data_IF_635486948606
#
_entry.id   IF_635486948606
#
_cell.length_a   1.000
_cell.length_b   1.000
_cell.length_c   1.000
_cell.angle_alpha   90.00
_cell.angle_beta   90.00
_cell.angle_gamma   90.00
#
_symmetry.space_group_name_H-M   'P 1'
#
loop_
_entity.id
_entity.type
_entity.pdbx_description
1 polymer ?
#
# COMPACT_ATOMS: atom_id res chain seq x y z
N UNK A 1 -1.50 19.66 12.87
CA UNK A 1 -2.04 19.31 14.24
C UNK A 1 -2.31 17.71 14.26
N UNK A 2 -1.65 17.13 14.61
CA UNK A 2 -1.72 15.16 14.52
C UNK A 2 -1.10 14.77 15.85
N UNK A 3 -1.12 13.97 17.00
CA UNK A 3 -0.92 13.95 18.38
C UNK A 3 -1.40 12.80 19.43
N UNK A 4 -2.82 12.63 18.64
CA UNK A 4 -3.93 12.27 19.61
C UNK A 4 -4.27 10.61 19.90
N UNK A 5 -3.95 10.32 18.56
CA UNK A 5 -4.44 8.92 18.37
C UNK A 5 -3.42 7.66 19.55
N UNK A 6 -2.46 7.99 19.42
CA UNK A 6 -1.69 6.71 20.88
C UNK A 6 -2.45 7.08 22.06
N UNK A 7 -3.39 8.15 22.24
CA UNK A 7 -3.39 8.23 23.76
C UNK A 7 -5.72 7.94 23.66
N UNK A 8 -6.00 7.98 22.57
CA UNK A 8 -7.49 8.26 22.45
C UNK A 8 -7.66 6.81 23.45
N UNK A 9 -8.72 6.94 24.11
CA UNK A 9 -9.30 5.24 24.23
C UNK A 9 -10.17 5.07 23.09
N UNK A 10 -10.05 3.15 22.92
CA UNK A 10 -10.85 2.69 22.37
C UNK A 10 -11.79 2.77 21.28
N UNK A 11 -12.56 3.36 23.05
CA UNK A 11 -14.43 3.53 22.71
C UNK A 11 -14.60 4.52 21.73
N UNK A 12 -13.46 5.84 21.23
CA UNK A 12 -13.61 6.45 20.58
C UNK A 12 -13.18 6.75 19.36
N UNK A 13 -12.25 5.73 19.37
CA UNK A 13 -11.55 4.89 17.60
C UNK A 13 -13.31 5.22 16.20
N UNK A 14 -14.48 4.80 16.83
CA UNK A 14 -15.34 5.30 15.97
C UNK A 14 -15.38 5.96 15.25
N UNK A 15 -15.47 7.24 16.63
CA UNK A 15 -15.50 8.57 16.24
C UNK A 15 -14.87 9.19 15.67
N UNK A 16 -13.37 8.89 16.00
CA UNK A 16 -12.38 9.62 15.31
C UNK A 16 -12.18 9.18 13.60
N UNK A 17 -12.29 8.06 13.33
CA UNK A 17 -12.93 7.41 11.88
C UNK A 17 -13.90 8.49 11.31
N UNK A 18 -14.62 8.50 11.99
CA UNK A 18 -16.20 9.74 11.78
C UNK A 18 -15.68 10.77 11.35
N UNK A 19 -14.92 11.63 12.11
CA UNK A 19 -14.07 12.81 11.90
C UNK A 19 -13.78 13.00 10.80
N UNK A 20 -12.53 11.68 10.96
CA UNK A 20 -11.44 11.60 9.47
C UNK A 20 -12.58 11.79 8.14
N UNK A 21 -12.81 10.93 8.30
CA UNK A 21 -14.32 11.22 7.15
C UNK A 21 -14.88 12.68 6.65
N UNK A 22 -15.04 13.21 8.06
CA UNK A 22 -15.86 14.88 7.99
C UNK A 22 -14.53 15.77 6.93
N UNK A 23 -13.52 15.24 7.12
CA UNK A 23 -12.61 16.32 6.58
C UNK A 23 -12.61 16.36 5.58
N UNK A 24 -12.88 17.46 5.07
CA UNK A 24 -13.11 18.58 3.25
C UNK A 24 -11.88 18.24 2.81
N UNK A 25 -10.70 18.64 3.09
CA UNK A 25 -9.06 17.99 1.80
C UNK A 25 -9.32 16.94 2.10
N UNK A 26 -8.98 16.48 0.97
CA UNK A 26 -9.09 14.63 0.36
C UNK A 26 -7.91 14.13 1.37
N UNK A 27 -6.74 15.02 1.06
CA UNK A 27 -5.60 14.62 1.21
C UNK A 27 -5.06 14.67 2.94
N UNK A 28 -6.00 15.41 3.70
CA UNK A 28 -5.64 15.85 4.55
C UNK A 28 -6.53 14.37 5.37
N UNK A 29 -7.93 14.37 4.80
CA UNK A 29 -8.34 12.95 4.89
C UNK A 29 -7.74 11.61 4.93
N UNK A 30 -7.11 11.27 3.78
CA UNK A 30 -5.84 10.55 3.68
C UNK A 30 -4.69 10.23 4.99
N UNK A 31 -4.35 11.12 5.10
CA UNK A 31 -3.38 11.13 6.17
C UNK A 31 -4.00 10.84 7.50
N UNK A 32 -5.10 11.19 7.52
CA UNK A 32 -5.37 11.12 9.05
C UNK A 32 -6.30 9.72 8.96
N UNK A 33 -6.89 9.33 8.04
CA UNK A 33 -6.61 7.48 7.81
C UNK A 33 -5.40 6.92 8.17
N UNK A 34 -4.35 7.02 7.16
CA UNK A 34 -2.95 6.33 7.49
C UNK A 34 -2.47 6.35 9.36
N UNK A 35 -2.41 7.86 9.53
CA UNK A 35 -2.53 7.76 11.24
C UNK A 35 -2.93 7.15 11.79
N UNK A 36 -4.60 7.22 11.90
CA UNK A 36 -5.26 6.29 12.58
C UNK A 36 -5.31 4.87 12.15
N UNK A 37 -4.91 4.14 11.43
CA UNK A 37 -4.53 2.86 11.04
C UNK A 37 -3.97 2.18 11.78
N UNK A 38 -2.41 2.33 12.53
CA UNK A 38 -2.04 1.43 13.75
C UNK A 38 -2.55 1.26 14.75
N UNK A 39 -3.71 2.02 14.80
CA UNK A 39 -4.52 1.96 16.45
C UNK A 39 -5.64 1.82 16.27
N UNK A 40 -6.30 1.32 14.62
CA UNK A 40 -7.73 0.94 14.87
C UNK A 40 -8.01 -0.78 15.15
N UNK A 41 -8.71 -1.12 15.82
CA UNK A 41 -9.01 -2.68 16.04
C UNK A 41 -9.46 -3.17 14.91
N UNK A 42 -9.08 -4.23 14.18
CA UNK A 42 -9.69 -5.15 13.61
C UNK A 42 -11.20 -4.88 12.74
N UNK A 43 -12.16 -4.89 13.93
CA UNK A 43 -13.76 -4.42 13.61
C UNK A 43 -13.71 -3.28 12.56
N UNK A 44 -12.85 -2.05 13.29
CA UNK A 44 -13.33 -1.32 12.26
C UNK A 44 -12.20 -0.94 10.78
N UNK A 45 -11.45 -1.64 10.52
CA UNK A 45 -10.61 -1.77 9.25
C UNK A 45 -11.52 -1.45 7.97
N UNK A 46 -12.45 -2.74 8.02
CA UNK A 46 -13.85 -2.42 7.08
C UNK A 46 -13.97 -1.27 6.82
N UNK A 47 -14.94 -0.76 7.95
CA UNK A 47 -15.03 0.52 8.26
C UNK A 47 -13.93 2.17 7.71
N UNK A 48 -12.68 1.63 7.66
CA UNK A 48 -11.54 2.77 7.25
C UNK A 48 -11.61 2.64 5.65
N UNK A 49 -11.06 1.12 5.55
CA UNK A 49 -11.10 1.06 3.96
C UNK A 49 -12.15 1.71 3.18
N UNK A 50 -13.86 1.34 3.84
CA UNK A 50 -14.62 2.14 3.08
C UNK A 50 -14.40 3.46 3.23
N UNK A 51 -13.78 4.69 3.75
CA UNK A 51 -13.89 5.75 4.20
C UNK A 51 -12.53 6.20 3.17
N UNK A 52 -11.49 5.50 2.84
CA UNK A 52 -10.22 5.46 1.84
C UNK A 52 -11.18 5.10 0.21
N UNK A 53 -12.12 4.44 0.48
CA UNK A 53 -12.42 4.61 -1.15
C UNK A 53 -13.27 5.32 -1.50
N UNK A 54 -13.98 5.84 -0.46
CA UNK A 54 -14.64 7.13 -0.92
C UNK A 54 -14.22 8.87 -1.34
N UNK A 55 -12.71 8.36 -1.03
CA UNK A 55 -11.76 9.60 -1.59
C UNK A 55 -12.16 9.34 -3.19
N UNK A 56 -12.30 10.52 -3.59
CA UNK A 56 -12.07 11.17 -5.22
C UNK A 56 -11.03 11.00 -5.75
N UNK A 57 -9.63 12.09 -5.14
CA UNK A 57 -8.67 12.07 -5.33
C UNK A 57 -7.88 11.03 -5.59
N UNK A 58 -7.59 9.95 -6.46
CA UNK A 58 -6.79 9.25 -6.86
C UNK A 58 -5.05 9.23 -5.82
N UNK A 59 -4.95 10.31 -5.91
CA UNK A 59 -3.43 10.39 -5.66
C UNK A 59 -3.80 10.49 -3.60
N UNK A 60 -4.70 10.93 -3.44
CA UNK A 60 -5.30 10.81 -2.16
C UNK A 60 -5.88 9.38 -1.17
N UNK A 61 -6.67 8.92 -2.31
CA UNK A 61 -7.06 7.25 -2.07
C UNK A 61 -5.89 6.65 -2.09
N UNK A 62 -4.85 6.61 -2.74
CA UNK A 62 -3.52 6.15 -2.50
C UNK A 62 -2.86 6.01 -1.65
N UNK A 63 -3.06 7.18 -1.08
CA UNK A 63 -2.01 7.65 0.19
C UNK A 63 -2.41 6.68 1.06
N UNK A 64 -4.10 6.78 1.31
CA UNK A 64 -4.50 5.99 2.64
C UNK A 64 -5.05 4.46 2.65
N UNK A 65 -5.09 4.13 1.31
CA UNK A 65 -4.90 2.75 0.98
C UNK A 65 -3.41 2.16 1.29
N UNK A 66 -2.56 2.90 1.17
CA UNK A 66 -0.96 2.88 1.55
C UNK A 66 -0.77 2.77 3.10
N UNK A 67 -1.87 3.80 3.86
CA UNK A 67 -1.53 3.62 5.47
C UNK A 67 -2.57 2.53 5.88
N UNK A 68 -2.80 2.04 5.14
CA UNK A 68 -3.76 1.28 5.19
C UNK A 68 -3.07 -0.37 5.16
N UNK A 69 -2.33 -0.80 4.21
CA UNK A 69 -1.73 -1.55 4.44
C UNK A 69 -1.39 -2.76 5.21
N UNK A 70 -0.61 -2.08 5.79
CA UNK A 70 0.22 -3.00 7.02
C UNK A 70 -1.11 -3.88 7.59
N UNK A 71 -1.88 -3.06 8.19
CA UNK A 71 -3.25 -3.56 8.70
C UNK A 71 -4.13 -4.09 7.82
N UNK A 72 -4.22 -4.37 6.59
CA UNK A 72 -5.16 -4.51 5.57
C UNK A 72 -4.22 -4.77 4.29
N UNK A 73 -3.41 -5.76 3.73
CA UNK A 73 -2.61 -6.35 3.19
C UNK A 73 -3.15 -6.62 1.59
N UNK A 74 -4.77 -7.10 1.62
CA UNK A 74 -5.53 -7.48 0.37
C UNK A 74 -6.08 -5.95 -0.23
N UNK A 75 -5.78 -4.77 0.62
CA UNK A 75 -5.74 -3.69 -0.65
C UNK A 75 -4.68 -3.19 -1.51
N UNK A 76 -3.26 -3.80 -1.34
CA UNK A 76 -1.93 -3.86 -2.66
C UNK A 76 -3.05 -4.10 -3.49
N UNK A 77 -3.55 -5.02 -4.41
CA UNK A 77 -4.50 -5.32 -5.70
C UNK A 77 -4.96 -3.57 -6.23
N UNK A 78 -5.72 -3.40 -5.24
CA UNK A 78 -6.25 -1.97 -5.56
C UNK A 78 -5.47 -0.66 -5.75
N UNK A 79 -4.69 -0.70 -4.44
CA UNK A 79 -3.86 0.25 -4.95
C UNK A 79 -2.41 0.20 -6.75
N UNK A 80 -2.42 -0.95 -6.74
CA UNK A 80 -1.80 -0.87 -8.57
C UNK A 80 -2.66 -0.73 -9.14
N UNK A 81 -4.08 -0.74 -8.78
CA UNK A 81 -4.46 -0.78 -10.48
C UNK A 81 -4.76 1.01 -10.41
N UNK A 82 -5.04 1.71 -9.09
CA UNK A 82 -5.20 3.09 -9.05
C UNK A 82 -3.81 3.65 -9.25
N UNK A 83 -3.04 2.92 -8.85
CA UNK A 83 -1.71 3.87 -9.63
C UNK A 83 -1.34 3.60 -11.10
N UNK A 84 -2.01 2.76 -11.68
CA UNK A 84 -1.68 2.42 -13.18
C UNK A 84 -2.52 3.66 -14.30
N UNK A 85 -3.80 4.07 -13.47
CA UNK A 85 -4.36 5.00 -13.80
C UNK A 85 -4.29 6.32 -14.01
N UNK A 86 -2.67 6.63 -13.28
CA UNK A 86 -2.43 7.49 -13.53
C UNK A 86 -2.10 8.32 -14.18
N UNK A 87 -2.44 9.57 -14.91
CA UNK A 87 -1.88 10.13 -16.43
C UNK A 87 -1.12 10.64 -16.28
N UNK A 88 -0.13 11.18 -15.05
CA UNK A 88 1.11 11.19 -15.37
C UNK A 88 2.23 10.46 -14.60
N UNK A 89 2.89 10.54 -15.28
CA UNK A 89 4.50 9.35 -14.86
C UNK A 89 4.71 9.74 -13.54
N UNK A 90 5.21 11.01 -13.17
CA UNK A 90 5.48 10.95 -12.13
C UNK A 90 4.58 10.72 -10.75
N UNK A 91 3.29 10.77 -10.89
CA UNK A 91 2.22 10.67 -9.88
C UNK A 91 2.31 8.85 -9.89
N UNK A 92 2.51 8.13 -10.86
CA UNK A 92 2.46 6.99 -11.19
C UNK A 92 3.56 6.27 -10.50
N UNK A 93 4.59 6.97 -10.32
CA UNK A 93 6.12 6.68 -10.07
C UNK A 93 6.01 6.82 -8.65
N UNK A 94 5.58 7.84 -8.09
CA UNK A 94 5.57 7.89 -6.86
C UNK A 94 4.17 7.18 -5.98
N UNK A 95 3.21 6.66 -6.55
CA UNK A 95 2.26 5.69 -6.34
C UNK A 95 2.97 3.93 -5.84
N UNK A 96 3.71 4.11 -7.00
CA UNK A 96 4.47 2.13 -7.40
C UNK A 96 5.67 1.92 -6.45
N UNK A 97 6.37 3.26 -5.68
CA UNK A 97 7.15 3.49 -5.12
C UNK A 97 6.77 3.36 -3.36
N UNK A 98 5.65 3.59 -3.22
CA UNK A 98 5.13 4.04 -2.29
C UNK A 98 4.52 2.32 -1.99
N UNK A 99 3.76 1.59 -3.01
CA UNK A 99 3.08 0.55 -3.47
C UNK A 99 4.18 -0.80 -2.97
N UNK A 100 5.45 -0.33 -3.22
CA UNK A 100 6.86 -1.77 -3.07
C UNK A 100 7.45 -1.70 -1.96
N UNK A 101 7.14 -0.22 -1.13
CA UNK A 101 7.59 -0.29 0.11
C UNK A 101 6.52 -1.08 1.22
N UNK A 102 5.48 -1.18 0.94
CA UNK A 102 4.57 -2.32 1.82
C UNK A 102 4.81 -3.54 1.07
N UNK A 103 5.30 -4.41 0.54
CA UNK A 103 5.36 -5.49 -0.24
C UNK A 103 6.42 -5.90 0.67
N UNK A 104 6.10 -7.39 1.12
CA UNK A 104 6.88 -8.47 1.26
C UNK A 104 6.77 -9.70 0.94
N UNK A 105 7.46 -10.91 1.27
CA UNK A 105 7.35 -12.13 0.70
C UNK A 105 5.45 -12.48 1.58
N UNK A 106 5.56 -12.03 2.46
CA UNK A 106 4.62 -13.06 3.21
C UNK A 106 2.98 -12.16 2.75
N UNK A 107 3.26 -11.03 1.75
CA UNK A 107 1.75 -10.50 1.39
C UNK A 107 1.65 -10.42 -0.45
N UNK A 108 2.73 -10.55 -0.30
CA UNK A 108 2.91 -11.14 -2.22
C UNK A 108 2.55 -12.17 -2.77
N UNK A 109 1.84 -12.65 -3.57
CA UNK A 109 2.43 -14.22 -4.56
C UNK A 109 2.88 -13.50 -5.93
N UNK A 110 3.10 -14.66 -6.49
CA UNK A 110 4.10 -14.49 -7.70
C UNK A 110 2.64 -13.73 -9.01
N UNK A 111 1.70 -13.70 -9.14
CA UNK A 111 1.06 -13.28 -10.02
C UNK A 111 1.07 -11.67 -10.16
N UNK A 112 0.97 -11.38 -8.35
CA UNK A 112 1.24 -10.12 -8.15
C UNK A 112 2.48 -9.47 -8.53
N UNK A 113 3.33 -10.06 -8.19
CA UNK A 113 4.76 -9.53 -8.64
C UNK A 113 4.77 -9.33 -9.99
N UNK A 114 4.36 -10.52 -11.04
CA UNK A 114 4.35 -10.21 -12.35
C UNK A 114 3.51 -8.88 -12.47
N UNK A 115 2.54 -8.48 -11.67
CA UNK A 115 1.92 -7.42 -12.14
C UNK A 115 2.15 -5.95 -11.93
N UNK A 116 3.14 -6.18 -10.68
CA UNK A 116 3.75 -4.83 -10.38
C UNK A 116 5.15 -4.98 -11.04
N UNK A 117 5.94 -5.85 -11.37
CA UNK A 117 7.12 -5.49 -12.43
C UNK A 117 6.90 -4.81 -13.53
N UNK A 118 5.56 -5.40 -14.26
CA UNK A 118 5.06 -5.00 -15.49
C UNK A 118 4.76 -3.56 -15.48
N UNK A 119 3.39 -3.24 -13.82
CA UNK A 119 3.54 -1.37 -13.93
C UNK A 119 4.91 -0.78 -13.73
N UNK A 120 5.83 -1.09 -12.91
CA UNK A 120 6.80 -0.95 -12.74
C UNK A 120 7.93 -0.48 -14.25
N UNK A 121 7.93 -1.37 -15.38
CA UNK A 121 8.64 -1.46 -16.28
C UNK A 121 7.80 -0.25 -17.26
N UNK A 122 6.73 0.23 -17.42
CA UNK A 122 6.40 1.31 -18.09
C UNK A 122 6.89 3.00 -17.20
N UNK A 123 7.59 2.89 -16.51
CA UNK A 123 8.11 4.03 -15.62
C UNK A 123 9.43 4.25 -16.60
N UNK A 124 9.76 5.59 -16.66
CA UNK A 124 11.40 5.98 -16.78
C UNK A 124 12.49 5.55 -16.04
N UNK A 125 13.17 4.84 -16.94
CA UNK A 125 14.59 4.51 -16.07
C UNK A 125 14.91 5.06 -15.03
N UNK A 126 15.23 6.50 -14.45
CA UNK A 126 15.06 7.00 -13.27
C UNK A 126 13.78 7.46 -12.62
N UNK A 127 13.16 6.46 -12.72
CA UNK A 127 11.94 6.39 -11.74
C UNK A 127 11.88 4.80 -11.10
N UNK A 128 11.83 4.17 -11.98
CA UNK A 128 12.03 2.53 -12.26
C UNK A 128 13.49 2.07 -10.86
N UNK A 129 14.80 3.15 -11.31
CA UNK A 129 15.73 2.52 -10.04
C UNK A 129 15.62 2.95 -8.73
N UNK A 130 14.29 4.27 -8.78
CA UNK A 130 14.00 4.23 -7.27
C UNK A 130 13.24 3.66 -6.62
N UNK A 131 12.71 2.63 -7.32
CA UNK A 131 11.75 1.29 -6.37
C UNK A 131 12.52 0.46 -6.05
N UNK A 132 13.99 0.13 -6.79
CA UNK A 132 14.77 -1.24 -6.76
C UNK A 132 15.02 -1.41 -5.08
N UNK A 133 15.33 -0.56 -4.20
CA UNK A 133 15.46 -0.90 -3.07
C UNK A 133 14.31 -1.82 -2.26
N UNK A 134 13.04 -1.35 -2.71
CA UNK A 134 11.77 -1.74 -1.97
C UNK A 134 11.95 -3.30 -2.61
N UNK A 135 12.34 -3.51 -3.62
CA UNK A 135 12.21 -5.02 -4.18
C UNK A 135 13.17 -5.95 -4.03
N UNK A 136 14.46 -5.49 -3.23
CA UNK A 136 15.26 -6.27 -3.01
C UNK A 136 14.87 -7.77 -2.45
N UNK A 137 14.05 -7.65 -1.01
CA UNK A 137 13.74 -8.46 -0.49
C UNK A 137 12.76 -9.79 -1.10
N UNK A 138 11.98 -9.16 -1.84
CA UNK A 138 11.00 -9.96 -2.87
C UNK A 138 12.17 -10.57 -3.79
N UNK A 139 13.32 -10.10 -4.44
CA UNK A 139 13.72 -10.66 -5.64
C UNK A 139 14.80 -11.67 -5.31
N UNK A 140 15.22 -11.86 -3.98
CA UNK A 140 15.66 -12.67 -2.95
C UNK A 140 15.06 -14.11 -2.84
N UNK A 141 13.76 -13.58 -2.01
CA UNK A 141 12.73 -14.80 -1.78
C UNK A 141 12.51 -15.35 -3.16
N UNK A 142 11.75 -14.76 -4.04
CA UNK A 142 11.06 -15.17 -4.97
C UNK A 142 12.12 -15.89 -6.03
N UNK A 143 13.62 -15.29 -6.13
CA UNK A 143 14.31 -15.79 -6.99
C UNK A 143 15.29 -17.22 -6.40
N UNK A 144 15.91 -17.21 -4.79
CA UNK A 144 16.54 -17.69 -4.32
C UNK A 144 15.77 -19.24 -4.24
N UNK A 145 14.22 -19.21 -4.47
CA UNK A 145 13.57 -20.69 -4.37
C UNK A 145 13.85 -22.09 -5.44
N UNK A 146 14.32 -20.91 -6.53
CA UNK A 146 14.41 -22.18 -7.95
C UNK A 146 15.87 -22.90 -8.11
N UNK A 147 16.62 -22.08 -7.32
CA UNK A 147 18.43 -22.87 -7.88
C UNK A 147 18.47 -23.64 -6.04
N UNK A 148 17.60 -24.20 -5.82
CA UNK A 148 18.01 -25.27 -4.42
C UNK A 148 16.81 -26.27 -4.76
N UNK A 149 16.06 -26.75 -5.62
CA UNK A 149 15.29 -27.92 -5.55
C UNK A 149 15.41 -28.34 -7.21
N UNK A 150 16.53 -28.00 -8.03
CA UNK A 150 16.85 -28.77 -9.23
C UNK A 150 18.25 -29.41 -9.12
N UNK A 151 18.60 -29.82 -8.24
CA UNK A 151 19.76 -30.02 -7.66
C UNK A 151 19.90 -31.84 -7.23
N UNK A 152 18.79 -32.25 -6.95
CA UNK A 152 18.55 -33.22 -5.99
C UNK A 152 17.31 -34.30 -6.69
N UNK A 153 17.42 -34.70 -8.18
CA UNK A 153 17.28 -36.20 -8.57
C UNK A 153 17.35 -36.05 -9.83
N UNK A 154 18.61 -37.05 -9.81
CA UNK A 154 19.05 -37.27 -10.85
C UNK A 154 20.41 -38.15 -10.06
N UNK A 155 20.12 -39.42 -9.82
CA UNK A 155 20.99 -40.68 -9.78
C UNK A 155 20.53 -41.93 -8.72
#
# INVERSE_FOLDING_TARGET
>A
MTGLAPHLPEILLPEALEVARGIRDESDRATALAWLAPHLPESLLPKALAVARDIWSESSRVEALIGLAPHLPQVLPEVLVVAREFGSESSRAEALKALTAQLTPANVDLSFWEKTLQALGTLTRSNFLKTIPNLVPLILHLGGGGCLKRGVSRD
#
